data_IF_244935551634
#
_entry.id   IF_244935551634
#
_cell.length_a   1.000
_cell.length_b   1.000
_cell.length_c   1.000
_cell.angle_alpha   90.00
_cell.angle_beta   90.00
_cell.angle_gamma   90.00
#
_symmetry.space_group_name_H-M   'P 1'
#
loop_
_entity.id
_entity.type
_entity.pdbx_description
1 polymer ?
#
# COMPACT_ATOMS: atom_id res chain seq x y z
N UNK A 1 -3.46 0.70 -31.05
CA UNK A 1 -3.06 0.21 -30.10
C UNK A 1 -2.24 1.46 -29.08
N UNK A 2 -2.81 1.39 -28.08
CA UNK A 2 -2.52 3.00 -27.07
C UNK A 2 -2.68 1.93 -25.61
N UNK A 3 -1.53 1.24 -25.70
CA UNK A 3 -1.67 0.51 -24.58
C UNK A 3 -0.66 1.73 -23.76
N UNK A 4 -1.40 1.78 -22.70
CA UNK A 4 -1.35 3.30 -21.19
C UNK A 4 0.31 3.21 -21.27
N UNK A 5 1.13 3.97 -21.66
CA UNK A 5 2.36 4.07 -20.82
C UNK A 5 2.77 4.40 -19.91
N UNK A 6 3.41 3.58 -19.10
CA UNK A 6 3.03 3.35 -17.50
C UNK A 6 4.25 4.32 -17.16
N UNK A 7 5.31 4.43 -17.98
CA UNK A 7 6.44 5.14 -17.72
C UNK A 7 5.82 6.82 -17.38
N UNK A 8 5.14 7.35 -18.70
CA UNK A 8 4.54 8.43 -19.04
C UNK A 8 3.56 8.68 -18.18
N UNK A 9 2.36 8.07 -17.86
CA UNK A 9 1.83 7.62 -16.94
C UNK A 9 2.25 8.31 -15.01
N UNK A 10 3.07 7.70 -14.47
CA UNK A 10 3.66 8.33 -13.64
C UNK A 10 4.26 9.41 -13.62
N UNK A 11 4.99 9.90 -14.63
CA UNK A 11 5.58 11.27 -14.66
C UNK A 11 4.25 11.98 -14.61
N UNK A 12 3.15 11.84 -15.54
CA UNK A 12 2.01 12.93 -15.23
C UNK A 12 1.18 12.57 -13.61
N UNK A 13 1.42 11.56 -12.95
CA UNK A 13 0.73 11.29 -11.57
C UNK A 13 1.96 12.13 -10.62
N UNK A 14 3.30 12.07 -10.58
CA UNK A 14 4.16 12.41 -10.25
C UNK A 14 3.72 14.80 -9.99
N UNK A 15 3.34 14.64 -11.17
CA UNK A 15 3.32 16.39 -11.24
C UNK A 15 2.00 16.97 -11.17
N UNK A 16 1.30 15.84 -10.14
CA UNK A 16 0.07 16.55 -9.88
C UNK A 16 0.39 17.11 -8.24
N UNK A 17 1.68 16.50 -7.65
CA UNK A 17 2.07 16.96 -6.22
C UNK A 17 3.27 18.11 -6.33
N UNK A 18 3.16 18.90 -7.70
CA UNK A 18 3.99 20.27 -7.73
C UNK A 18 3.06 21.53 -6.92
N UNK A 19 3.55 22.67 -6.96
CA UNK A 19 2.89 24.07 -6.40
C UNK A 19 2.13 24.70 -7.09
N UNK A 20 2.15 24.58 -8.78
CA UNK A 20 2.16 25.20 -9.90
C UNK A 20 0.68 24.51 -10.00
N UNK A 21 -0.26 25.58 -9.80
CA UNK A 21 -1.66 24.73 -10.02
C UNK A 21 -1.87 24.84 -11.17
N UNK A 22 -1.80 25.66 -12.93
CA UNK A 22 -1.80 24.93 -13.42
C UNK A 22 -0.79 24.12 -14.63
N UNK A 23 0.26 23.57 -14.39
CA UNK A 23 0.81 22.48 -13.92
C UNK A 23 0.07 21.15 -13.49
N UNK A 24 -0.56 21.26 -12.39
CA UNK A 24 -1.61 20.33 -12.01
C UNK A 24 -2.96 19.85 -12.92
N UNK A 25 -3.49 21.15 -12.72
CA UNK A 25 -4.36 20.97 -13.96
C UNK A 25 -4.67 20.62 -15.42
N UNK A 26 -3.35 21.21 -15.72
CA UNK A 26 -2.99 20.18 -17.12
C UNK A 26 -2.60 19.22 -17.43
N UNK A 27 -1.79 18.49 -16.09
CA UNK A 27 -1.60 17.51 -15.84
C UNK A 27 -2.79 15.82 -15.23
N UNK A 28 -3.78 16.80 -14.75
CA UNK A 28 -4.93 16.23 -14.32
C UNK A 28 -5.97 15.96 -15.24
N UNK A 29 -6.18 16.84 -16.36
CA UNK A 29 -6.50 16.73 -17.91
C UNK A 29 -6.03 16.03 -18.59
N UNK A 30 -4.74 15.79 -18.43
CA UNK A 30 -3.92 14.98 -19.83
C UNK A 30 -4.05 13.30 -19.10
N UNK A 31 -4.45 13.38 -18.21
CA UNK A 31 -5.05 12.17 -17.44
C UNK A 31 -5.92 11.26 -17.77
N UNK A 32 -6.78 12.34 -17.33
CA UNK A 32 -8.27 11.81 -17.74
C UNK A 32 -8.78 11.23 -19.41
N UNK A 33 -8.50 12.60 -20.40
CA UNK A 33 -7.92 12.20 -21.44
C UNK A 33 -7.34 10.70 -22.22
N UNK A 34 -6.19 10.57 -21.30
CA UNK A 34 -5.79 9.05 -21.44
C UNK A 34 -6.20 8.00 -21.45
N UNK A 35 -6.96 8.25 -19.87
CA UNK A 35 -8.28 6.99 -19.24
C UNK A 35 -8.82 6.77 -20.51
N UNK A 36 -9.71 8.27 -21.28
CA UNK A 36 -11.02 7.63 -21.87
C UNK A 36 -9.84 7.17 -23.23
N UNK A 37 -9.30 8.12 -24.07
CA UNK A 37 -8.42 6.75 -24.86
C UNK A 37 -8.21 5.65 -24.93
N UNK A 38 -7.73 5.14 -24.23
CA UNK A 38 -7.42 3.78 -23.40
C UNK A 38 -8.85 2.90 -23.18
N UNK A 39 -10.24 3.59 -23.44
CA UNK A 39 -11.16 3.48 -22.79
C UNK A 39 -11.34 2.58 -21.28
N UNK A 40 -10.42 3.24 -20.50
CA UNK A 40 -10.47 2.27 -19.30
C UNK A 40 -11.09 3.18 -18.31
N UNK A 41 -11.43 2.60 -16.62
CA UNK A 41 -11.83 3.28 -15.83
C UNK A 41 -10.39 2.89 -14.51
N UNK A 42 -10.55 3.90 -13.50
CA UNK A 42 -9.42 3.92 -12.22
C UNK A 42 -10.21 2.57 -11.17
N UNK A 43 -11.19 1.89 -11.45
CA UNK A 43 -11.62 1.21 -10.84
C UNK A 43 -10.14 -0.17 -11.88
N UNK A 44 -10.85 0.03 -12.94
CA UNK A 44 -9.97 -1.42 -13.98
C UNK A 44 -8.62 -0.86 -13.82
N UNK A 45 -8.24 0.48 -13.78
CA UNK A 45 -6.39 0.25 -13.23
C UNK A 45 -5.69 0.42 -12.62
N UNK A 46 -7.01 0.05 -11.54
CA UNK A 46 -6.31 0.17 -10.18
C UNK A 46 -6.54 -1.79 -9.38
N UNK A 47 -7.57 -1.88 -10.38
CA UNK A 47 -7.92 -3.15 -9.86
C UNK A 47 -7.58 -4.51 -10.75
N UNK A 48 -6.56 -3.48 -11.55
CA UNK A 48 -5.77 -4.50 -11.85
C UNK A 48 -4.78 -5.46 -11.50
N UNK A 49 -4.64 -6.22 -10.35
CA UNK A 49 -4.07 -7.32 -9.74
C UNK A 49 -4.94 -8.61 -10.45
N UNK A 50 -4.61 -9.42 -11.01
CA UNK A 50 -5.33 -10.96 -11.36
C UNK A 50 -5.73 -11.18 -10.05
N UNK A 51 -6.94 -11.27 -10.23
CA UNK A 51 -7.81 -12.04 -8.77
C UNK A 51 -6.91 -13.40 -8.97
N UNK A 52 -5.65 -13.55 -8.31
CA UNK A 52 -5.09 -14.25 -7.73
C UNK A 52 -6.37 -15.87 -7.44
N UNK A 53 -6.60 -17.08 -8.27
CA UNK A 53 -7.56 -18.12 -7.74
C UNK A 53 -7.36 -18.17 -6.22
N UNK A 54 -8.54 -17.47 -5.54
CA UNK A 54 -8.27 -18.05 -4.21
C UNK A 54 -8.27 -19.76 -4.27
N UNK A 55 -7.27 -20.17 -3.33
CA UNK A 55 -6.66 -21.54 -3.65
C UNK A 55 -8.59 -21.98 -3.21
N UNK A 56 -8.47 -23.32 -3.95
CA UNK A 56 -9.48 -24.06 -3.67
C UNK A 56 -9.55 -24.43 -2.39
N UNK A 57 -10.44 -24.34 -1.24
CA UNK A 57 -10.27 -24.80 -0.32
C UNK A 57 -11.00 -25.75 -0.24
N UNK A 58 -9.33 -26.54 -0.05
CA UNK A 58 -8.84 -27.77 0.17
C UNK A 58 -8.62 -28.12 1.62
N UNK A 59 -9.71 -28.02 2.90
CA UNK A 59 -9.67 -27.94 3.89
C UNK A 59 -8.51 -29.22 4.49
N UNK A 60 -6.69 -29.23 4.47
CA UNK A 60 -6.17 -29.26 5.61
C UNK A 60 -4.87 -28.71 5.27
N UNK A 61 -4.22 -27.48 5.22
CA UNK A 61 -3.11 -27.15 5.62
C UNK A 61 -3.44 -26.48 7.47
N UNK A 62 -2.79 -27.19 8.29
CA UNK A 62 -3.17 -26.65 9.40
C UNK A 62 -2.27 -24.63 9.26
N UNK A 63 -3.50 -23.99 9.50
CA UNK A 63 -2.90 -22.76 10.35
C UNK A 63 -1.68 -23.09 11.36
N UNK A 64 -0.23 -22.69 10.74
CA UNK A 64 0.27 -22.66 11.44
C UNK A 64 0.36 -21.01 12.16
N UNK A 65 -0.68 -21.14 13.43
CA UNK A 65 -0.82 -20.39 14.57
C UNK A 65 0.99 -20.80 15.42
N UNK A 66 1.67 -19.81 14.45
CA UNK A 66 3.20 -20.12 15.18
C UNK A 66 3.31 -17.85 14.48
N UNK A 67 3.12 -17.26 14.78
CA UNK A 67 2.95 -16.96 16.46
C UNK A 67 1.93 -15.69 16.13
N UNK A 68 1.00 -16.07 17.42
CA UNK A 68 0.11 -14.82 17.85
C UNK A 68 1.08 -13.66 18.57
N UNK A 69 1.96 -13.27 17.76
CA UNK A 69 2.49 -11.87 18.15
C UNK A 69 1.28 -10.84 17.84
N UNK A 70 0.75 -10.40 19.71
CA UNK A 70 -0.15 -9.24 19.03
C UNK A 70 0.86 -7.84 18.30
N UNK A 71 -0.29 -7.64 17.80
CA UNK A 71 0.14 -6.46 16.96
C UNK A 71 0.79 -5.31 17.88
N UNK A 72 0.63 -5.30 18.56
CA UNK A 72 1.14 -4.16 19.48
C UNK A 72 2.91 -4.55 19.65
N UNK A 73 3.42 -5.64 19.74
CA UNK A 73 4.26 -6.44 20.41
C UNK A 73 5.41 -6.03 18.80
N UNK A 74 4.21 -6.15 17.81
CA UNK A 74 5.50 -6.28 16.54
C UNK A 74 5.31 -4.71 16.20
N UNK A 75 4.90 -3.71 16.87
CA UNK A 75 5.47 -2.42 16.52
C UNK A 75 5.99 -2.13 17.37
N UNK A 76 6.26 -2.43 18.89
CA UNK A 76 6.88 -2.32 19.35
C UNK A 76 8.45 -2.69 18.99
N UNK A 77 8.58 -3.84 18.51
CA UNK A 77 9.68 -4.64 17.99
C UNK A 77 9.99 -3.80 16.78
N UNK A 78 9.45 -3.30 15.61
CA UNK A 78 9.55 -2.59 14.87
C UNK A 78 10.24 -0.75 14.97
N UNK A 79 9.94 -0.31 15.97
CA UNK A 79 10.45 0.75 16.63
C UNK A 79 11.66 0.75 17.54
N UNK A 80 12.10 -0.85 17.87
CA UNK A 80 13.33 -1.22 18.51
C UNK A 80 14.62 -1.41 17.38
N UNK A 81 13.99 -2.64 16.57
CA UNK A 81 14.82 -3.09 15.72
C UNK A 81 15.46 -1.92 14.67
N UNK A 82 14.82 -0.91 14.21
CA UNK A 82 14.67 -0.31 12.93
C UNK A 82 15.35 0.90 13.21
N UNK A 83 16.20 1.85 12.76
CA UNK A 83 16.00 3.23 12.09
C UNK A 83 15.02 3.56 11.57
N UNK A 84 13.88 3.78 11.71
CA UNK A 84 13.06 4.54 11.36
C UNK A 84 12.91 6.38 11.18
N UNK A 85 12.48 6.64 10.40
CA UNK A 85 12.06 8.41 10.17
C UNK A 85 11.00 8.22 11.20
N UNK A 86 11.41 9.99 11.57
CA UNK A 86 10.04 10.30 12.77
C UNK A 86 8.67 10.22 12.27
N UNK A 87 8.10 10.36 10.93
CA UNK A 87 6.95 10.14 10.77
C UNK A 87 6.11 8.74 10.70
N UNK A 88 7.40 7.53 9.89
CA UNK A 88 7.18 6.07 10.34
C UNK A 88 6.93 5.82 11.71
N UNK A 89 7.58 6.74 13.12
CA UNK A 89 7.30 6.42 13.82
C UNK A 89 6.22 6.57 14.92
N UNK A 90 5.64 7.71 14.27
CA UNK A 90 4.49 8.39 14.92
C UNK A 90 3.36 7.86 14.35
N UNK A 91 3.80 7.63 13.06
CA UNK A 91 2.46 6.43 12.62
C UNK A 91 2.47 5.14 13.33
N UNK A 92 3.10 4.61 13.42
CA UNK A 92 3.69 2.83 14.52
C UNK A 92 2.80 3.60 15.55
N UNK A 93 2.90 4.42 16.15
CA UNK A 93 2.37 5.14 17.34
C UNK A 93 0.91 5.57 17.68
N UNK A 94 0.76 6.06 16.43
CA UNK A 94 -0.59 5.80 16.12
C UNK A 94 -1.84 4.76 15.94
N UNK A 95 -1.20 3.83 15.07
CA UNK A 95 -1.68 2.19 15.24
C UNK A 95 -1.84 1.62 16.75
N UNK A 96 -0.65 1.75 17.42
CA UNK A 96 -1.12 1.62 18.81
C UNK A 96 -2.88 2.11 19.52
N UNK A 97 -2.40 3.36 19.76
CA UNK A 97 -3.50 3.80 20.01
C UNK A 97 -5.23 3.28 19.14
N UNK A 98 -4.93 3.24 17.97
CA UNK A 98 -6.13 2.66 17.13
C UNK A 98 -6.40 1.58 17.81
N UNK A 99 -5.24 -0.12 17.83
CA UNK A 99 -5.61 -0.80 18.67
C UNK A 99 -6.07 -0.98 19.97
N UNK A 100 -5.93 -0.16 20.73
CA UNK A 100 -6.69 0.32 22.05
C UNK A 100 -7.84 0.58 22.17
N UNK A 101 -8.68 1.54 20.87
CA UNK A 101 -9.65 2.18 20.76
C UNK A 101 -10.90 1.09 19.92
N UNK A 102 -9.71 -0.18 19.34
CA UNK A 102 -10.27 -0.90 18.17
C UNK A 102 -10.53 -0.63 17.31
N UNK A 103 -10.26 0.36 16.90
CA UNK A 103 -10.17 0.87 15.58
C UNK A 103 -9.28 0.23 14.07
N UNK A 104 -8.51 -0.50 14.74
CA UNK A 104 -7.36 -1.48 13.72
C UNK A 104 -7.78 -2.42 13.38
N UNK A 105 -7.68 -1.93 11.60
CA UNK A 105 -8.37 -3.16 10.54
C UNK A 105 -7.53 -3.79 10.08
N UNK A 106 -7.99 -4.70 9.63
CA UNK A 106 -7.29 -6.24 8.85
C UNK A 106 -6.40 -5.30 7.85
N UNK A 107 -6.48 -4.55 7.11
CA UNK A 107 -5.67 -3.68 6.11
C UNK A 107 -4.46 -3.23 6.77
N UNK A 108 -4.73 -2.35 8.31
CA UNK A 108 -3.45 -2.12 8.83
C UNK A 108 -2.39 -3.20 9.89
N UNK A 109 -2.99 -4.19 9.44
CA UNK A 109 -2.47 -5.36 10.02
C UNK A 109 -1.55 -6.08 9.04
N UNK A 110 -1.81 -6.09 7.87
CA UNK A 110 -1.18 -6.23 6.61
C UNK A 110 -0.47 -5.29 6.25
N UNK A 111 -0.53 -4.14 6.26
CA UNK A 111 0.30 -3.07 6.17
C UNK A 111 1.85 -3.50 7.26
N UNK A 112 1.18 -3.20 8.39
CA UNK A 112 2.52 -3.68 9.62
C UNK A 112 3.35 -5.01 8.75
N UNK A 113 3.17 -6.14 8.61
CA UNK A 113 3.56 -7.40 8.03
C UNK A 113 4.59 -7.04 6.87
N UNK A 114 3.70 -6.38 5.96
CA UNK A 114 4.75 -6.01 4.82
C UNK A 114 5.67 -5.04 5.06
N UNK A 115 5.08 -4.09 6.16
CA UNK A 115 6.29 -3.20 6.22
C UNK A 115 7.85 -3.95 7.08
N UNK A 116 7.13 -4.54 7.85
CA UNK A 116 8.30 -5.63 8.56
C UNK A 116 8.94 -6.27 7.41
N UNK A 117 8.44 -7.29 6.13
CA UNK A 117 9.26 -7.97 5.54
C UNK A 117 9.99 -7.18 4.93
N UNK A 118 9.33 -5.94 4.32
CA UNK A 118 10.58 -5.07 4.11
C UNK A 118 12.01 -4.91 4.54
N UNK A 119 11.62 -4.27 5.49
CA UNK A 119 12.84 -4.05 6.66
C UNK A 119 13.76 -4.95 6.92
N UNK A 120 13.49 -6.30 7.22
CA UNK A 120 13.61 -7.37 7.26
C UNK A 120 14.40 -7.62 6.01
N UNK A 121 14.34 -7.73 4.61
CA UNK A 121 14.87 -7.92 3.47
C UNK A 121 16.29 -6.40 3.04
N UNK A 122 15.77 -5.09 3.80
CA UNK A 122 16.49 -4.48 3.99
C UNK A 122 18.18 -4.76 4.50
N UNK A 123 17.79 -5.30 5.68
CA UNK A 123 18.66 -5.88 6.53
C UNK A 123 19.81 -7.09 6.27
N UNK A 124 18.82 -7.96 5.42
CA UNK A 124 20.07 -8.88 5.06
C UNK A 124 20.90 -8.84 3.85
#
# INVERSE_FOLDING_TARGET
MTELDRTDFIRLLNQLGESDDARVIAAAREIDQRLKAASTTWETLLTSAPARPAPANDGSRPTSAADGEDDTVLIDRLLANYSLSDDTRDMLAGFKDDIAHGEFTPSDRAYLRSLRDRLDKLRA
#
